data_IF_475227877154
#
_entry.id   IF_475227877154
#
_cell.length_a   1.000
_cell.length_b   1.000
_cell.length_c   1.000
_cell.angle_alpha   90.00
_cell.angle_beta   90.00
_cell.angle_gamma   90.00
#
_symmetry.space_group_name_H-M   'P 1'
#
loop_
_entity.id
_entity.type
_entity.pdbx_description
1 polymer ?
#
# COMPACT_ATOMS: atom_id res chain seq x y z
N UNK A 1 14.49 12.84 -5.40
CA UNK A 1 13.68 13.21 -4.03
C UNK A 1 12.34 12.19 -3.87
N UNK A 2 12.09 11.85 -2.79
CA UNK A 2 11.21 10.87 -2.51
C UNK A 2 9.79 11.70 -2.73
N UNK A 3 9.07 11.32 -3.52
CA UNK A 3 7.82 11.63 -3.32
C UNK A 3 6.29 10.98 -2.53
N UNK A 4 5.82 11.72 -2.08
CA UNK A 4 4.59 11.30 -1.31
C UNK A 4 3.24 11.30 -2.17
N UNK A 5 2.62 10.01 -2.37
CA UNK A 5 1.54 10.05 -3.07
C UNK A 5 0.04 10.41 -2.46
N UNK A 6 0.10 9.32 -1.65
CA UNK A 6 -1.30 9.08 -0.76
C UNK A 6 -0.95 8.53 0.42
N UNK A 7 -1.90 8.55 1.43
CA UNK A 7 -2.01 8.07 3.30
C UNK A 7 -3.40 7.71 3.49
N UNK A 8 -3.73 6.87 3.92
CA UNK A 8 -4.58 6.24 4.46
C UNK A 8 -4.07 5.66 6.47
N UNK A 9 -5.13 5.67 7.27
CA UNK A 9 -5.20 4.95 8.43
C UNK A 9 -6.38 4.53 9.01
N UNK A 10 -6.31 3.10 9.81
CA UNK A 10 -7.45 2.26 10.01
C UNK A 10 -8.67 3.34 11.28
N UNK A 11 -9.66 2.67 11.84
CA UNK A 11 -10.42 3.89 12.72
C UNK A 11 -9.88 3.72 14.06
N UNK A 12 -9.04 2.76 13.96
CA UNK A 12 -7.93 2.47 15.79
C UNK A 12 -6.75 3.57 15.98
N UNK A 13 -6.32 3.57 14.59
CA UNK A 13 -5.09 4.29 14.45
C UNK A 13 -4.04 3.35 14.59
N UNK A 14 -4.18 2.03 14.70
CA UNK A 14 -2.98 1.19 14.62
C UNK A 14 -2.68 0.59 13.34
N UNK A 15 -2.83 1.21 12.65
CA UNK A 15 -2.66 0.72 10.54
C UNK A 15 -2.64 2.05 9.72
N UNK A 16 -1.54 2.09 9.30
CA UNK A 16 -0.90 3.24 8.51
C UNK A 16 -0.50 2.92 7.39
N UNK A 17 -1.27 3.48 6.34
CA UNK A 17 -0.08 2.70 4.99
C UNK A 17 -0.29 3.92 4.52
N UNK A 18 1.48 4.23 3.29
CA UNK A 18 1.04 5.11 3.05
C UNK A 18 1.72 5.01 1.63
N UNK A 19 1.42 5.43 0.22
CA UNK A 19 2.54 4.99 -1.36
C UNK A 19 3.27 6.16 -1.22
N UNK A 20 4.27 6.18 -2.31
CA UNK A 20 5.03 6.68 -2.85
C UNK A 20 5.70 6.07 -3.75
N UNK A 21 6.44 6.96 -4.97
CA UNK A 21 7.03 6.23 -5.27
C UNK A 21 8.42 5.04 -5.46
N UNK A 22 9.02 5.21 -4.15
CA UNK A 22 9.74 4.25 -4.13
C UNK A 22 8.78 2.85 -3.64
N UNK A 23 8.03 2.96 -3.13
CA UNK A 23 7.40 1.78 -2.51
C UNK A 23 5.58 1.97 -1.60
N UNK A 24 5.49 1.15 -1.00
CA UNK A 24 4.57 1.11 -0.10
C UNK A 24 5.46 1.34 1.79
N UNK A 25 4.75 2.90 2.60
CA UNK A 25 5.47 2.15 3.72
C UNK A 25 4.21 2.06 4.99
N UNK A 26 4.10 1.53 5.55
CA UNK A 26 3.38 0.75 6.66
C UNK A 26 4.06 0.75 8.36
N UNK A 27 3.47 1.60 8.61
CA UNK A 27 2.96 1.49 10.22
C UNK A 27 1.99 0.25 10.63
N UNK A 28 2.68 -0.65 11.75
CA UNK A 28 1.80 -1.27 12.69
C UNK A 28 1.84 -0.53 14.43
N UNK A 29 2.05 0.67 14.21
CA UNK A 29 2.74 0.64 16.10
C UNK A 29 2.33 1.95 16.05
N UNK A 30 1.22 2.87 15.69
CA UNK A 30 0.39 3.71 16.01
C UNK A 30 1.34 5.06 15.47
N UNK A 31 1.95 4.66 14.29
CA UNK A 31 3.08 5.83 13.56
C UNK A 31 4.23 5.88 13.90
N UNK A 32 4.58 4.86 14.75
CA UNK A 32 6.13 5.17 16.01
C UNK A 32 7.53 4.81 15.06
N UNK A 33 7.07 3.63 14.05
CA UNK A 33 8.02 3.13 12.98
C UNK A 33 7.63 2.26 11.64
N UNK A 34 8.38 2.67 11.05
CA UNK A 34 7.75 2.13 9.63
C UNK A 34 8.52 1.26 9.04
N UNK A 35 8.26 0.26 7.97
CA UNK A 35 8.69 -0.41 7.17
C UNK A 35 8.09 -0.39 5.69
N UNK A 36 9.30 -0.53 4.73
CA UNK A 36 9.17 -0.26 3.22
C UNK A 36 8.65 -1.99 2.86
N UNK A 37 7.75 -1.60 1.95
CA UNK A 37 7.28 -2.93 1.26
C UNK A 37 7.28 -2.05 -0.56
N UNK A 38 7.58 -3.60 -0.72
CA UNK A 38 7.72 -3.45 -2.73
C UNK A 38 7.04 -4.75 -3.35
N UNK A 39 6.12 -4.80 -3.60
CA UNK A 39 5.56 -6.09 -4.23
C UNK A 39 5.47 -5.83 -5.39
N UNK A 40 6.84 -5.46 -6.06
CA UNK A 40 7.25 -5.69 -7.53
C UNK A 40 6.04 -4.37 -8.24
N UNK A 41 6.21 -3.30 -7.51
CA UNK A 41 6.01 -1.95 -9.01
C UNK A 41 6.68 -0.85 -8.26
N UNK A 42 7.28 -0.02 -9.46
CA UNK A 42 7.45 0.97 -8.84
C UNK A 42 6.48 2.31 -9.46
N UNK A 43 6.14 3.53 -8.44
CA UNK A 43 5.10 4.26 -8.31
C UNK A 43 3.97 3.71 -7.90
N UNK A 44 3.43 3.23 -6.55
CA UNK A 44 2.60 3.49 -6.04
C UNK A 44 1.68 4.73 -6.10
N UNK A 45 0.70 5.17 -6.56
CA UNK A 45 -0.13 6.25 -6.59
C UNK A 45 -0.99 6.46 -5.97
N UNK A 46 -1.99 5.72 -4.94
CA UNK A 46 -2.51 5.47 -4.06
C UNK A 46 -3.54 3.92 -3.56
N UNK A 47 -3.20 4.00 -1.91
CA UNK A 47 -3.49 3.28 -0.99
C UNK A 47 -4.85 3.51 -0.39
N UNK A 48 -5.44 2.23 0.26
CA UNK A 48 -6.62 2.59 1.17
C UNK A 48 -6.32 1.17 2.62
N UNK A 49 -6.93 1.50 3.74
CA UNK A 49 -7.49 0.40 4.25
C UNK A 49 -8.41 -0.12 5.04
N UNK A 50 -8.66 -1.04 5.40
CA UNK A 50 -9.79 -1.53 6.23
C UNK A 50 -9.79 -0.51 7.69
N UNK A 51 -11.09 -0.33 8.19
CA UNK A 51 -10.98 -0.21 9.55
C UNK A 51 -10.34 -1.00 10.98
N UNK A 52 -10.73 -2.78 10.66
CA UNK A 52 -10.25 -3.24 11.72
C UNK A 52 -10.08 -4.86 10.94
N UNK A 53 -8.98 -5.17 10.26
CA UNK A 53 -9.07 -6.00 9.60
C UNK A 53 -7.30 -6.22 8.69
N UNK A 54 -6.64 -5.29 8.61
CA UNK A 54 -5.27 -5.27 7.91
C UNK A 54 -5.90 -5.47 6.78
N UNK A 55 -6.79 -5.39 6.17
CA UNK A 55 -6.99 -4.96 4.57
C UNK A 55 -6.46 -3.87 4.34
N UNK A 56 -5.90 -3.69 3.26
CA UNK A 56 -5.27 -3.18 2.59
C UNK A 56 -5.50 -3.16 0.33
N UNK A 57 -5.61 -1.82 0.16
CA UNK A 57 -5.60 -1.73 -1.77
C UNK A 57 -4.27 -1.12 -1.36
N UNK A 58 -3.45 -0.99 -2.72
CA UNK A 58 -2.71 -0.36 -3.17
C UNK A 58 -2.87 -0.22 -4.94
N UNK A 59 -2.52 0.80 -5.04
CA UNK A 59 -2.68 1.13 -6.75
C UNK A 59 -1.07 1.86 -7.08
N UNK A 60 -0.64 0.82 -8.28
CA UNK A 60 0.37 1.34 -8.78
C UNK A 60 0.95 1.36 -10.26
N UNK A 61 1.88 2.10 -10.72
CA UNK A 61 2.26 1.80 -12.23
C UNK A 61 3.47 0.86 -12.11
N UNK A 62 3.27 -0.01 -12.68
CA UNK A 62 4.92 -1.20 -13.08
C UNK A 62 4.86 0.49 -14.47
N UNK A 63 6.52 0.32 -14.58
CA UNK A 63 6.61 1.00 -15.74
C UNK A 63 6.38 0.27 -17.05
N UNK A 64 5.64 -0.85 -17.26
CA UNK A 64 5.25 -1.12 -18.46
C UNK A 64 3.12 -1.17 -18.41
N UNK A 65 3.15 -0.17 -19.28
CA UNK A 65 1.48 0.56 -20.08
C UNK A 65 0.52 -0.05 -19.34
N UNK A 66 0.53 -0.97 -17.66
CA UNK A 66 -0.50 -1.27 -17.05
C UNK A 66 -0.59 -1.06 -15.55
N UNK A 67 -1.87 -0.30 -15.04
CA UNK A 67 -1.85 0.07 -13.55
C UNK A 67 -2.34 -1.73 -13.32
N UNK A 68 -1.64 -1.94 -12.08
CA UNK A 68 -1.74 -3.07 -11.26
C UNK A 68 -2.48 -2.15 -9.58
N UNK A 69 -2.98 -3.46 -9.15
CA UNK A 69 -3.85 -3.44 -7.95
C UNK A 69 -3.17 -4.85 -6.85
N UNK A 70 -2.91 -4.36 -6.01
CA UNK A 70 -2.49 -5.11 -5.21
C UNK A 70 -3.74 -5.58 -4.07
N UNK A 71 -3.64 -6.58 -3.08
CA UNK A 71 -4.30 -6.05 -2.24
C UNK A 71 -3.77 -7.19 -0.56
N UNK A 72 -3.78 -6.42 0.24
CA UNK A 72 -2.94 -7.50 1.25
C UNK A 72 -4.18 -7.88 2.11
N UNK A 73 -4.50 -8.65 3.52
CA UNK A 73 -5.51 -9.08 4.53
C UNK A 73 -4.68 -9.24 5.98
N UNK A 74 -3.71 -8.89 5.68
CA UNK A 74 -2.49 -9.08 6.95
C UNK A 74 -1.16 -8.43 7.17
N UNK A 75 -2.14 -7.03 7.15
CA UNK A 75 -1.61 -5.37 7.34
C UNK A 75 -0.03 -5.29 6.84
N UNK A 76 -0.24 -5.83 5.03
CA UNK A 76 0.72 -5.76 4.59
C UNK A 76 1.97 -6.56 4.60
N UNK A 77 1.72 -7.39 5.38
CA UNK A 77 2.80 -8.54 5.33
C UNK A 77 2.92 -9.33 4.04
N UNK A 78 1.96 -9.95 3.25
CA UNK A 78 1.92 -10.12 1.67
C UNK A 78 1.27 -9.60 1.13
N UNK A 79 1.23 -9.21 0.19
CA UNK A 79 0.70 -8.68 -0.77
C UNK A 79 0.20 -9.58 -2.33
N UNK A 80 -0.95 -9.77 -2.97
CA UNK A 80 -1.04 -10.52 -3.80
C UNK A 80 -1.83 -9.58 -5.19
N UNK A 81 -0.96 -10.03 -6.21
CA UNK A 81 -1.53 -9.06 -7.52
C UNK A 81 -2.70 -9.44 -7.60
N UNK A 82 -3.32 -8.24 -8.55
CA UNK A 82 -5.05 -8.91 -8.32
C UNK A 82 -4.96 -8.45 -10.58
N UNK A 83 -5.51 -9.74 -11.42
CA UNK A 83 -5.67 -9.10 -12.16
C UNK A 83 -6.71 -8.89 -12.58
N UNK A 84 -6.84 -7.52 -13.52
CA UNK A 84 -8.16 -6.73 -14.05
C UNK A 84 -8.44 -7.58 -15.03
N UNK A 85 -9.96 -8.06 -14.91
CA UNK A 85 -10.31 -8.64 -16.24
C UNK A 85 -11.67 -7.92 -16.81
N UNK A 86 -11.08 -7.12 -17.96
CA UNK A 86 -12.23 -6.65 -19.25
C UNK A 86 -13.50 -7.53 -19.33
#
# INVERSE_FOLDING_TARGET
VKSWNDSDINTDGSFFIIAADAGIYISTNDGDSWRKDNPDADDYIQVSCAASNGRAVALGNTGREEGKIWTTTDYGVNWVEKTVVE
#
